data_IF_253638019138
#
_entry.id   IF_253638019138
#
_cell.length_a   1.000
_cell.length_b   1.000
_cell.length_c   1.000
_cell.angle_alpha   90.00
_cell.angle_beta   90.00
_cell.angle_gamma   90.00
#
_symmetry.space_group_name_H-M   'P 1'
#
loop_
_entity.id
_entity.type
_entity.pdbx_description
1 polymer ?
#
# COMPACT_ATOMS: atom_id res chain seq x y z
N UNK A 1 -22.78 4.88 20.67
CA UNK A 1 -21.92 4.40 20.92
C UNK A 1 -21.25 4.28 19.21
N UNK A 2 -21.33 5.22 19.10
CA UNK A 2 -20.87 5.00 17.40
C UNK A 2 -19.51 3.55 17.32
N UNK A 3 -20.09 2.70 16.43
CA UNK A 3 -19.70 1.51 15.84
C UNK A 3 -18.28 1.49 15.24
N UNK A 4 -17.05 1.19 15.73
CA UNK A 4 -15.89 1.21 15.30
C UNK A 4 -15.80 0.63 13.92
N UNK A 5 -15.18 1.04 13.10
CA UNK A 5 -15.16 0.46 11.70
C UNK A 5 -14.14 -0.65 11.40
N UNK A 6 -14.63 -1.65 11.20
CA UNK A 6 -13.71 -3.10 10.74
C UNK A 6 -13.17 -2.69 9.54
N UNK A 7 -11.77 -2.63 9.91
CA UNK A 7 -10.85 -2.96 8.85
C UNK A 7 -9.83 -4.20 8.21
N UNK A 8 -10.34 -4.38 6.89
CA UNK A 8 -9.41 -5.63 6.42
C UNK A 8 -8.15 -4.75 6.60
N UNK A 9 -7.31 -6.03 6.77
CA UNK A 9 -5.60 -6.11 6.35
C UNK A 9 -5.34 -7.24 5.44
N UNK A 10 -4.63 -7.14 4.06
CA UNK A 10 -4.33 -8.12 3.27
C UNK A 10 -2.93 -8.91 3.49
N UNK A 11 -3.06 -10.30 3.74
CA UNK A 11 -1.75 -11.11 4.47
C UNK A 11 -0.55 -11.73 3.48
N UNK A 12 0.57 -11.97 3.91
CA UNK A 12 1.14 -12.78 2.85
C UNK A 12 1.09 -14.29 3.79
N UNK A 13 1.51 -15.01 2.97
CA UNK A 13 1.90 -16.29 3.37
C UNK A 13 3.61 -17.43 3.08
N UNK A 14 3.21 -17.53 3.65
CA UNK A 14 4.91 -18.71 3.88
C UNK A 14 4.39 -20.53 4.19
N UNK A 15 5.39 -21.13 3.48
CA UNK A 15 5.03 -22.46 3.56
C UNK A 15 5.09 -23.16 4.90
N UNK A 16 4.96 -22.38 6.12
CA UNK A 16 4.30 -22.86 7.33
C UNK A 16 3.17 -22.08 7.47
N UNK A 17 2.19 -21.30 6.77
CA UNK A 17 0.98 -20.48 6.79
C UNK A 17 0.55 -18.99 6.75
N UNK A 18 -0.11 -18.48 6.89
CA UNK A 18 -0.47 -17.31 6.42
C UNK A 18 0.03 -16.39 7.75
N UNK A 19 0.92 -14.85 6.95
CA UNK A 19 1.89 -14.46 8.04
C UNK A 19 1.55 -12.74 7.96
N UNK A 20 1.78 -12.48 8.74
CA UNK A 20 1.60 -10.95 9.15
C UNK A 20 2.25 -9.65 9.61
N UNK A 21 2.65 -8.55 8.81
CA UNK A 21 3.40 -7.66 9.53
C UNK A 21 3.03 -6.93 10.79
N UNK A 22 3.82 -6.91 11.81
CA UNK A 22 3.09 -6.65 13.24
C UNK A 22 2.39 -4.47 13.16
N UNK A 23 3.17 -3.89 12.06
CA UNK A 23 3.36 -2.65 11.65
C UNK A 23 1.81 -1.93 11.60
N UNK A 24 1.07 -2.48 10.73
CA UNK A 24 -0.48 -2.39 10.07
C UNK A 24 -1.78 -2.47 11.25
N UNK A 25 -1.79 -2.97 12.17
CA UNK A 25 -2.75 -2.48 13.18
C UNK A 25 -2.84 -2.04 13.93
N UNK A 26 -1.43 -1.42 14.70
CA UNK A 26 -1.20 -0.26 15.40
C UNK A 26 -2.10 0.73 14.86
N UNK A 27 -1.70 1.84 14.01
CA UNK A 27 -2.32 2.61 13.46
C UNK A 27 -3.47 2.83 13.40
N UNK A 28 -3.95 1.73 12.88
CA UNK A 28 -5.47 0.99 12.72
C UNK A 28 -6.01 1.45 13.67
N UNK A 29 -5.39 1.11 14.83
CA UNK A 29 -6.09 0.80 16.19
C UNK A 29 -6.14 2.56 16.94
N UNK A 30 -5.10 2.60 16.49
CA UNK A 30 -4.66 4.38 17.08
C UNK A 30 -5.72 5.05 15.93
N UNK A 31 -6.19 4.89 15.61
CA UNK A 31 -6.70 6.32 14.59
C UNK A 31 -8.24 5.73 14.53
N UNK A 32 -8.75 4.30 15.33
CA UNK A 32 -9.93 4.42 16.23
C UNK A 32 -10.89 3.29 15.38
N UNK A 33 -10.27 2.62 14.88
CA UNK A 33 -10.84 0.72 13.56
C UNK A 33 -10.46 -0.01 14.59
N UNK A 34 -11.51 -1.06 14.43
CA UNK A 34 -11.08 -2.42 14.34
C UNK A 34 -10.37 -3.44 13.28
N UNK A 35 -8.96 -3.52 13.56
CA UNK A 35 -8.43 -4.52 12.07
C UNK A 35 -8.47 -5.82 12.21
N UNK A 36 -8.53 -6.49 11.34
CA UNK A 36 -9.17 -7.64 10.99
C UNK A 36 -8.02 -8.35 10.26
N UNK A 37 -7.39 -9.87 10.02
CA UNK A 37 -6.09 -10.01 9.33
C UNK A 37 -7.12 -10.89 8.20
N UNK A 38 -7.31 -10.73 6.93
CA UNK A 38 -7.66 -11.20 5.47
C UNK A 38 -6.95 -12.80 5.55
N UNK A 39 -7.52 -13.96 5.66
CA UNK A 39 -7.10 -15.00 4.97
C UNK A 39 -7.28 -15.46 3.77
N UNK A 40 -6.47 -16.52 3.30
CA UNK A 40 -6.23 -16.51 1.93
C UNK A 40 -8.08 -17.46 1.48
N UNK A 41 -8.53 -16.52 0.70
CA UNK A 41 -9.85 -17.15 0.01
C UNK A 41 -9.66 -17.54 -1.30
N UNK A 42 -9.19 -19.15 -1.47
CA UNK A 42 -9.64 -19.17 -2.84
C UNK A 42 -10.14 -18.85 -3.86
N UNK A 43 -11.73 -19.34 -3.50
CA UNK A 43 -12.65 -18.77 -4.60
C UNK A 43 -13.26 -17.54 -4.26
N UNK A 44 -13.81 -16.84 -5.82
CA UNK A 44 -13.99 -15.50 -6.01
C UNK A 44 -15.30 -15.20 -5.12
N UNK A 45 -16.37 -15.72 -5.37
CA UNK A 45 -17.36 -15.61 -4.42
C UNK A 45 -17.17 -14.92 -2.65
N UNK A 46 -16.41 -15.84 -2.28
CA UNK A 46 -16.28 -15.67 -0.94
C UNK A 46 -15.39 -14.52 -0.50
N UNK A 47 -14.01 -13.74 -1.47
CA UNK A 47 -13.54 -12.71 -1.59
C UNK A 47 -14.43 -11.55 -1.72
N UNK A 48 -16.01 -11.71 -2.61
CA UNK A 48 -16.55 -10.73 -2.97
C UNK A 48 -17.22 -10.22 -1.34
N UNK A 49 -18.00 -11.24 -0.86
CA UNK A 49 -18.90 -11.82 0.14
C UNK A 49 -18.30 -11.18 1.48
N UNK A 50 -16.13 -11.31 1.46
CA UNK A 50 -15.63 -10.35 2.47
C UNK A 50 -15.87 -8.78 2.34
N UNK A 51 -15.37 -8.67 0.96
CA UNK A 51 -15.17 -6.81 0.84
C UNK A 51 -16.36 -6.48 0.97
N UNK A 52 -17.74 -6.99 0.52
CA UNK A 52 -19.07 -6.23 1.56
C UNK A 52 -19.18 -6.10 2.60
N UNK A 53 -18.47 -7.12 3.58
CA UNK A 53 -18.68 -6.67 5.09
C UNK A 53 -17.35 -5.88 5.34
N UNK A 54 -16.45 -5.60 5.32
CA UNK A 54 -15.63 -4.68 5.67
C UNK A 54 -16.33 -2.99 5.40
N UNK A 55 -15.32 -2.32 6.02
CA UNK A 55 -15.84 -0.77 6.18
C UNK A 55 -14.39 -0.53 5.53
N UNK A 56 -13.25 -0.55 5.21
CA UNK A 56 -12.20 -0.52 4.71
C UNK A 56 -10.89 -1.58 4.68
N UNK A 57 -10.07 -1.00 3.39
CA UNK A 57 -9.12 -2.38 3.23
C UNK A 57 -7.80 -1.64 2.93
N UNK A 58 -6.68 -2.68 3.96
CA UNK A 58 -5.47 -2.04 3.52
C UNK A 58 -4.53 -3.05 2.86
N UNK A 59 -4.10 -2.81 1.88
CA UNK A 59 -2.80 -3.81 1.44
C UNK A 59 -1.55 -3.58 1.77
N UNK A 60 -1.31 -4.94 2.42
CA UNK A 60 -0.10 -4.32 3.07
C UNK A 60 1.06 -4.52 2.43
N UNK A 61 2.14 -4.10 2.75
CA UNK A 61 3.76 -5.10 2.34
C UNK A 61 4.20 -5.89 2.11
N UNK A 62 5.23 -6.16 0.94
CA UNK A 62 5.43 -7.61 1.02
C UNK A 62 6.25 -7.89 -0.13
N UNK A 63 6.61 -9.05 -0.90
CA UNK A 63 7.15 -9.24 -1.47
C UNK A 63 7.08 -8.82 -3.07
N UNK A 64 8.16 -8.99 -4.26
CA UNK A 64 7.41 -8.11 -5.29
C UNK A 64 6.17 -8.92 -6.28
N UNK A 65 5.49 -8.33 -7.04
CA UNK A 65 4.59 -8.43 -8.16
C UNK A 65 5.13 -9.14 -8.99
N UNK A 66 4.91 -10.34 -9.48
CA UNK A 66 4.92 -11.23 -10.43
C UNK A 66 5.11 -10.90 -11.33
N UNK A 67 6.34 -10.46 -12.62
CA UNK A 67 6.41 -9.72 -13.75
C UNK A 67 5.49 -9.70 -14.87
N UNK A 68 4.82 -10.73 -15.25
CA UNK A 68 3.62 -10.82 -16.10
C UNK A 68 2.05 -10.68 -15.86
N UNK A 69 2.05 -9.99 -14.76
CA UNK A 69 1.12 -9.14 -14.29
C UNK A 69 1.02 -7.66 -14.88
N UNK A 70 1.92 -7.42 -14.85
CA UNK A 70 2.51 -5.88 -15.44
C UNK A 70 2.91 -5.95 -16.67
N UNK A 71 2.91 -7.08 -17.31
CA UNK A 71 3.47 -6.99 -18.46
C UNK A 71 4.85 -7.71 -19.08
N UNK A 72 5.52 -7.87 -18.22
CA UNK A 72 6.86 -7.98 -18.43
C UNK A 72 6.83 -9.98 -19.03
N UNK A 73 7.47 -10.38 -19.58
CA UNK A 73 7.83 -11.73 -19.74
C UNK A 73 8.47 -12.31 -18.73
N UNK A 74 9.46 -11.84 -18.64
CA UNK A 74 10.86 -12.42 -17.39
C UNK A 74 10.92 -11.21 -16.52
N UNK A 75 10.91 -11.80 -15.14
CA UNK A 75 11.26 -10.94 -14.45
C UNK A 75 12.86 -10.49 -14.45
N UNK A 76 13.08 -9.38 -13.46
CA UNK A 76 14.27 -8.40 -13.75
C UNK A 76 15.24 -9.68 -12.53
N UNK A 77 16.53 -9.55 -12.51
CA UNK A 77 17.43 -10.52 -12.33
C UNK A 77 17.28 -10.39 -10.72
N UNK A 78 16.82 -9.54 -9.83
CA UNK A 78 16.69 -8.82 -8.70
C UNK A 78 15.40 -9.01 -7.58
N UNK A 79 14.56 -9.56 -8.58
CA UNK A 79 13.10 -9.90 -8.13
C UNK A 79 13.04 -11.06 -7.20
N UNK A 80 12.82 -10.44 -6.09
CA UNK A 80 12.22 -11.24 -4.83
C UNK A 80 10.83 -12.43 -5.09
N UNK A 81 11.14 -13.62 -5.76
CA UNK A 81 10.35 -14.32 -5.60
C UNK A 81 9.19 -13.76 -4.84
N UNK A 82 7.78 -13.71 -5.91
CA UNK A 82 6.64 -13.29 -5.42
C UNK A 82 5.56 -14.57 -4.63
N UNK A 83 4.50 -14.07 -4.63
CA UNK A 83 3.59 -14.97 -3.91
C UNK A 83 2.26 -15.02 -4.90
N UNK A 84 2.03 -15.49 -6.46
CA UNK A 84 1.24 -15.24 -7.65
C UNK A 84 0.10 -15.55 -6.85
N UNK A 85 -0.55 -16.29 -5.73
CA UNK A 85 -1.71 -16.70 -5.66
C UNK A 85 -2.28 -15.41 -4.46
N UNK A 86 -1.46 -14.20 -4.11
CA UNK A 86 -1.38 -13.56 -3.05
C UNK A 86 -1.81 -11.88 -3.92
N UNK A 87 -1.03 -12.18 -5.42
CA UNK A 87 -1.02 -11.25 -6.13
C UNK A 87 -2.35 -11.30 -6.76
N UNK A 88 -2.99 -12.67 -7.58
CA UNK A 88 -4.35 -12.71 -7.32
C UNK A 88 -5.26 -12.71 -6.95
N UNK A 89 -5.35 -12.69 -5.35
CA UNK A 89 -6.39 -11.98 -4.40
C UNK A 89 -6.52 -10.39 -4.45
N UNK A 90 -4.92 -9.74 -3.99
CA UNK A 90 -4.76 -8.34 -3.82
C UNK A 90 -5.40 -8.38 -5.16
N UNK A 91 -4.84 -8.00 -6.05
CA UNK A 91 -5.52 -7.40 -7.50
C UNK A 91 -7.24 -7.54 -7.97
N UNK A 92 -7.64 -8.25 -7.15
CA UNK A 92 -9.32 -8.92 -7.01
C UNK A 92 -9.32 -8.15 -5.57
N UNK A 93 -9.11 -7.94 -4.56
CA UNK A 93 -9.69 -6.99 -3.70
C UNK A 93 -9.51 -5.64 -3.97
N UNK A 94 -8.17 -4.82 -4.49
CA UNK A 94 -8.29 -3.84 -5.31
C UNK A 94 -9.32 -3.57 -5.80
N UNK A 95 -9.70 -4.34 -7.12
CA UNK A 95 -10.87 -4.30 -8.16
C UNK A 95 -12.16 -3.73 -7.01
N UNK A 96 -12.39 -4.82 -6.23
CA UNK A 96 -13.68 -4.91 -5.55
C UNK A 96 -13.84 -4.18 -4.67
N UNK A 97 -12.90 -3.56 -4.00
CA UNK A 97 -13.02 -2.11 -3.03
C UNK A 97 -13.11 -1.25 -3.75
N UNK A 98 -12.47 -0.85 -4.96
CA UNK A 98 -12.92 0.32 -5.53
C UNK A 98 -14.52 0.38 -6.23
N UNK A 99 -14.69 -0.66 -6.68
CA UNK A 99 -15.97 -0.52 -7.39
C UNK A 99 -17.22 -0.82 -6.38
N UNK A 100 -16.67 -1.37 -5.31
CA UNK A 100 -17.80 -1.13 -4.07
C UNK A 100 -17.96 -0.17 -3.10
N UNK A 101 -17.04 0.90 -3.53
CA UNK A 101 -16.66 2.33 -2.72
C UNK A 101 -16.45 1.86 -1.45
N UNK A 102 -15.16 0.74 -1.03
CA UNK A 102 -14.78 0.31 0.43
C UNK A 102 -13.28 1.15 0.60
N UNK A 103 -13.51 2.48 0.84
CA UNK A 103 -12.09 2.91 1.24
C UNK A 103 -10.83 1.92 1.54
N UNK A 104 -9.78 2.16 0.50
CA UNK A 104 -8.56 1.79 0.19
C UNK A 104 -7.25 2.33 0.37
N UNK A 105 -6.53 1.84 1.53
CA UNK A 105 -5.40 2.20 1.55
C UNK A 105 -4.57 1.38 1.30
N UNK A 106 -3.17 1.31 0.56
CA UNK A 106 -2.66 0.55 -0.62
C UNK A 106 -1.01 1.08 0.17
N UNK A 107 0.16 0.24 0.67
CA UNK A 107 1.26 0.77 1.55
C UNK A 107 2.43 -0.53 0.81
N UNK A 108 3.77 0.55 -0.33
CA UNK A 108 4.56 -0.09 -0.52
C UNK A 108 4.36 -0.93 -1.55
N UNK A 109 4.49 -2.38 -1.16
CA UNK A 109 3.94 -3.29 -2.34
C UNK A 109 2.20 -3.31 -2.63
N UNK A 110 1.32 -3.03 -2.00
CA UNK A 110 0.05 -2.81 -2.00
C UNK A 110 0.33 -1.50 -2.80
N UNK A 111 0.41 -0.55 -2.80
CA UNK A 111 0.59 0.80 -3.71
C UNK A 111 1.04 0.02 -5.13
N UNK A 112 1.72 -1.10 -5.28
CA UNK A 112 2.10 -0.96 -6.46
C UNK A 112 1.24 -2.15 -7.29
N UNK A 113 0.50 -3.34 -5.90
CA UNK A 113 -0.78 -4.22 -6.41
C UNK A 113 -1.95 -3.35 -7.08
N UNK A 114 -2.58 -2.16 -6.38
CA UNK A 114 -3.07 -0.92 -6.73
C UNK A 114 -3.07 -0.40 -8.03
N UNK A 115 -1.80 -0.18 -8.56
CA UNK A 115 -1.39 0.19 -10.10
C UNK A 115 -1.35 -0.95 -10.28
N UNK A 116 -1.27 -1.86 -10.42
CA UNK A 116 -1.41 -3.12 -11.63
C UNK A 116 -2.94 -4.09 -11.82
N UNK A 117 -3.38 -3.83 -10.35
CA UNK A 117 -4.79 -4.01 -10.85
C UNK A 117 -5.65 -3.10 -12.01
N UNK A 118 -5.07 -1.34 -11.77
CA UNK A 118 -5.89 -0.86 -12.65
C UNK A 118 -5.34 -0.59 -14.06
N UNK A 119 -4.24 -1.48 -14.35
CA UNK A 119 -3.30 -1.58 -15.85
C UNK A 119 -2.48 -1.21 -15.90
N UNK A 120 -1.36 -0.43 -14.46
CA UNK A 120 -0.48 0.43 -14.46
C UNK A 120 0.47 -0.58 -14.77
N UNK A 121 2.12 -0.19 -14.94
CA UNK A 121 3.21 -0.99 -14.81
C UNK A 121 4.03 -0.45 -13.69
N UNK A 122 5.17 -1.48 -13.60
CA UNK A 122 5.99 -1.22 -12.73
C UNK A 122 7.61 -1.41 -13.67
N UNK A 123 8.09 -0.86 -13.09
CA UNK A 123 10.12 -1.14 -13.08
C UNK A 123 10.28 -2.13 -12.30
N UNK A 124 10.85 -3.47 -12.73
CA UNK A 124 11.29 -4.47 -11.84
C UNK A 124 12.13 -4.32 -10.86
N UNK A 125 12.84 -3.37 -11.14
CA UNK A 125 14.16 -2.67 -10.22
C UNK A 125 14.14 -1.11 -10.46
N UNK A 126 14.49 -0.13 -9.77
CA UNK A 126 14.97 0.92 -10.02
C UNK A 126 16.08 1.19 -10.40
N UNK A 127 17.02 0.36 -10.98
CA UNK A 127 18.64 0.41 -11.65
C UNK A 127 17.48 0.49 -13.66
N UNK A 128 16.67 0.24 -13.24
CA UNK A 128 16.36 0.40 -14.72
C UNK A 128 15.76 1.86 -14.99
N UNK A 129 15.24 2.62 -14.03
CA UNK A 129 14.93 4.05 -14.03
C UNK A 129 16.06 5.23 -14.31
N UNK A 130 15.75 6.01 -15.54
CA UNK A 130 16.86 5.90 -16.19
C UNK A 130 17.77 7.66 -15.67
N UNK A 131 16.65 8.45 -14.72
CA UNK A 131 17.20 9.14 -13.87
C UNK A 131 17.28 9.12 -12.36
N UNK A 132 16.70 8.15 -11.38
CA UNK A 132 16.84 8.12 -10.48
C UNK A 132 18.37 6.88 -9.92
N UNK A 133 19.30 6.08 -10.68
CA UNK A 133 20.15 5.66 -11.10
C UNK A 133 20.85 5.22 -9.58
N UNK A 134 22.41 6.17 -9.02
CA UNK A 134 22.78 5.97 -7.73
C UNK A 134 22.09 6.61 -6.69
N UNK A 135 21.15 7.69 -6.91
CA UNK A 135 20.93 8.21 -5.56
C UNK A 135 19.55 7.95 -4.82
N UNK A 136 18.68 7.08 -5.78
CA UNK A 136 17.74 6.86 -5.15
C UNK A 136 18.10 5.74 -4.09
N UNK A 137 17.13 5.54 -2.90
CA UNK A 137 18.16 4.67 -1.45
C UNK A 137 17.47 3.13 -2.10
N UNK A 138 16.41 3.12 -2.64
CA UNK A 138 16.37 1.44 -3.01
C UNK A 138 16.63 1.00 -4.52
N UNK A 139 17.39 1.76 -5.26
CA UNK A 139 18.50 1.35 -6.01
C UNK A 139 19.54 0.78 -5.71
N UNK A 140 20.30 1.28 -4.44
CA UNK A 140 21.45 0.19 -3.30
C UNK A 140 20.54 -0.72 -2.94
N UNK A 141 20.17 -2.14 -4.17
CA UNK A 141 19.60 -3.05 -3.60
C UNK A 141 20.55 -3.69 -2.54
N UNK A 142 22.03 -4.19 -2.64
CA UNK A 142 22.94 -4.95 -1.24
C UNK A 142 22.61 -4.23 0.00
N UNK A 143 22.56 -2.78 -0.12
CA UNK A 143 22.72 -2.10 1.31
C UNK A 143 21.10 -2.51 1.72
N UNK A 144 20.27 -2.32 1.29
CA UNK A 144 18.65 -2.74 1.07
C UNK A 144 18.43 -4.16 2.28
N UNK A 145 19.35 -5.16 1.13
CA UNK A 145 19.31 -6.78 1.48
C UNK A 145 20.17 -6.52 3.04
N UNK A 146 21.21 -6.25 3.21
CA UNK A 146 21.60 -6.01 4.55
C UNK A 146 20.45 -5.53 5.94
N UNK A 147 20.26 -4.72 5.41
CA UNK A 147 19.15 -3.81 6.30
C UNK A 147 18.29 -4.84 6.37
N UNK A 148 17.43 -5.57 5.35
CA UNK A 148 16.32 -6.46 5.86
C UNK A 148 16.80 -8.34 6.48
N UNK A 149 18.34 -8.46 6.33
CA UNK A 149 18.61 -9.42 6.81
C UNK A 149 19.29 -8.84 8.38
N UNK A 150 19.57 -8.02 8.98
CA UNK A 150 19.54 -6.58 10.12
C UNK A 150 18.51 -6.93 10.75
N UNK A 151 17.35 -6.66 10.46
CA UNK A 151 15.98 -6.53 10.74
C UNK A 151 15.46 -7.75 11.16
N UNK A 152 15.64 -9.19 10.32
CA UNK A 152 14.74 -10.62 10.89
C UNK A 152 16.21 -11.24 11.66
N UNK A 153 17.02 -10.38 11.88
CA UNK A 153 18.01 -11.13 12.86
C UNK A 153 17.93 -10.65 14.09
N UNK A 154 16.87 -9.86 14.26
CA UNK A 154 16.79 -8.66 15.46
C UNK A 154 18.24 -7.73 15.74
N UNK A 155 19.31 -7.49 14.64
CA UNK A 155 19.91 -6.75 15.05
C UNK A 155 19.69 -5.41 15.48
N UNK A 156 20.28 -4.33 15.82
CA UNK A 156 19.87 -2.76 15.39
C UNK A 156 19.74 -2.42 13.96
N UNK A 157 18.56 -1.74 13.93
CA UNK A 157 18.46 -1.77 12.87
C UNK A 157 19.49 -0.11 12.34
N UNK A 158 20.32 -0.18 10.96
CA UNK A 158 20.74 0.66 10.62
C UNK A 158 19.79 1.35 10.19
N UNK A 159 19.96 3.50 9.93
CA UNK A 159 19.04 3.78 10.36
C UNK A 159 18.11 3.80 8.97
N UNK A 160 17.33 3.94 8.67
CA UNK A 160 16.23 3.78 7.48
C UNK A 160 17.02 4.96 6.65
N UNK A 161 16.93 4.34 5.50
CA UNK A 161 17.04 5.18 3.93
C UNK A 161 16.23 6.10 3.77
N UNK A 162 16.55 7.36 3.77
CA UNK A 162 15.01 8.59 3.79
C UNK A 162 15.45 9.49 3.04
N UNK A 163 14.19 9.39 2.01
CA UNK A 163 14.64 10.59 0.44
C UNK A 163 13.45 11.58 0.76
N UNK A 164 13.62 12.80 0.31
CA UNK A 164 12.58 13.97 0.39
C UNK A 164 11.39 13.39 -0.87
N UNK A 165 10.55 13.76 -0.56
CA UNK A 165 9.04 13.92 -2.08
C UNK A 165 8.65 15.00 -1.97
N UNK A 166 8.19 15.53 -3.53
CA UNK A 166 7.29 16.59 -4.00
C UNK A 166 6.48 16.54 -3.84
N UNK A 167 4.72 16.67 -3.43
CA UNK A 167 3.57 16.39 -3.25
C UNK A 167 2.98 17.48 -4.12
N UNK A 168 2.18 17.21 -5.22
CA UNK A 168 0.95 17.11 -5.98
C UNK A 168 0.19 18.51 -5.21
N UNK A 169 0.02 19.81 -5.14
CA UNK A 169 -0.88 20.99 -4.62
C UNK A 169 -2.44 20.37 -4.95
N UNK A 170 -3.16 20.49 -3.94
CA UNK A 170 -4.20 20.05 -3.91
C UNK A 170 -4.78 18.44 -3.68
N UNK A 171 -3.98 17.83 -3.85
CA UNK A 171 -3.68 16.40 -3.37
C UNK A 171 -4.77 15.94 -2.31
N UNK A 172 -5.15 15.27 -2.14
CA UNK A 172 -5.81 14.38 -0.65
C UNK A 172 -4.47 14.66 0.01
N UNK A 173 -3.13 14.17 -0.39
CA UNK A 173 -2.23 13.41 0.13
C UNK A 173 -1.31 15.03 1.09
N UNK A 174 -1.38 16.04 -0.19
CA UNK A 174 -1.18 16.71 0.09
C UNK A 174 -1.94 17.70 1.63
N UNK A 175 -3.26 17.58 1.69
CA UNK A 175 -3.98 18.27 2.68
C UNK A 175 -3.17 17.59 3.79
N UNK A 176 -2.27 16.50 4.42
CA UNK A 176 -2.15 15.49 5.41
C UNK A 176 -0.65 15.84 5.37
N UNK A 177 0.19 15.92 4.23
CA UNK A 177 1.81 16.02 4.70
C UNK A 177 2.41 17.54 4.40
N UNK A 178 1.43 18.43 3.60
CA UNK A 178 2.10 19.59 2.60
C UNK A 178 2.64 19.42 1.37
N UNK A 179 3.23 20.24 0.95
CA UNK A 179 3.90 20.17 -0.87
C UNK A 179 5.40 19.04 -0.71
N UNK A 180 5.70 18.83 0.43
CA UNK A 180 7.16 18.25 0.50
C UNK A 180 7.38 17.42 2.04
N UNK A 181 8.07 16.02 1.94
CA UNK A 181 7.97 15.53 2.92
C UNK A 181 9.04 14.57 2.54
N UNK A 182 9.72 14.12 4.00
CA UNK A 182 10.75 12.86 3.95
C UNK A 182 10.10 11.76 4.17
N UNK A 183 10.03 10.78 3.43
CA UNK A 183 10.12 9.32 3.55
C UNK A 183 11.28 8.20 3.57
N UNK A 184 10.48 7.34 4.28
CA UNK A 184 11.61 6.10 4.18
C UNK A 184 11.30 5.34 3.16
N UNK A 185 12.28 4.61 2.72
CA UNK A 185 12.56 3.86 1.47
C UNK A 185 13.12 2.16 1.58
N UNK A 186 11.99 1.02 1.38
CA UNK A 186 12.02 0.14 1.59
C UNK A 186 11.60 -0.77 0.07
N UNK A 187 11.47 -0.23 -0.94
CA UNK A 187 11.26 -0.77 -2.47
C UNK A 187 12.63 -0.54 -3.52
N UNK A 188 12.07 -1.77 -4.29
CA UNK A 188 13.59 -1.59 -5.10
C UNK A 188 12.60 -1.81 -6.40
N UNK A 189 11.53 -2.34 -6.15
CA UNK A 189 10.10 -1.61 -7.65
C UNK A 189 9.51 -0.09 -7.57
N UNK A 190 9.20 0.18 -8.17
CA UNK A 190 8.43 1.07 -8.63
C UNK A 190 7.23 1.36 -9.47
N UNK A 191 6.51 2.61 -9.68
CA UNK A 191 5.32 2.34 -10.61
C UNK A 191 6.29 3.12 -11.80
N UNK A 192 6.17 2.50 -13.34
CA UNK A 192 6.59 3.20 -14.41
C UNK A 192 5.46 4.06 -14.90
N UNK A 193 4.44 3.41 -14.79
CA UNK A 193 3.12 4.12 -15.31
C UNK A 193 1.95 3.66 -14.60
N UNK A 194 1.72 4.86 -14.03
CA UNK A 194 -0.19 4.70 -13.54
C UNK A 194 -0.82 4.22 -14.45
N UNK A 195 -1.84 3.24 -13.36
CA UNK A 195 -3.37 2.62 -14.16
C UNK A 195 -4.20 3.78 -14.33
N UNK A 196 -5.22 2.97 -15.02
CA UNK A 196 -6.53 3.77 -15.50
C UNK A 196 -7.21 4.79 -13.97
N UNK A 197 -7.54 5.82 -14.46
CA UNK A 197 -8.36 6.94 -13.07
C UNK A 197 -7.07 7.08 -12.11
N UNK A 198 -6.04 6.37 -11.93
CA UNK A 198 -4.77 6.52 -10.94
C UNK A 198 -4.49 7.58 -11.65
N UNK A 199 -3.53 8.52 -10.56
CA UNK A 199 -2.62 9.36 -11.12
C UNK A 199 -1.77 9.94 -9.92
N UNK A 200 -0.20 9.68 -9.94
CA UNK A 200 0.81 10.08 -9.41
C UNK A 200 0.63 11.62 -9.14
N UNK A 201 0.69 11.45 -7.74
CA UNK A 201 0.48 12.50 -6.76
C UNK A 201 1.67 12.84 -5.76
N UNK A 202 2.54 12.40 -5.80
CA UNK A 202 4.23 12.34 -5.18
C UNK A 202 4.76 11.50 -5.61
N UNK A 203 6.00 12.36 -5.68
CA UNK A 203 7.42 11.65 -6.69
C UNK A 203 8.86 12.45 -5.87
N UNK A 204 9.97 11.46 -5.65
CA UNK A 204 11.08 12.00 -5.42
C UNK A 204 11.37 12.67 -6.25
N UNK A 205 12.45 13.50 -5.77
CA UNK A 205 13.44 14.32 -6.73
C UNK A 205 13.54 13.82 -8.50
N UNK A 206 13.76 12.98 -8.40
CA UNK A 206 14.50 11.89 -9.69
C UNK A 206 13.12 11.56 -10.61
N UNK A 207 11.92 11.45 -10.34
CA UNK A 207 10.19 11.33 -10.73
C UNK A 207 10.18 10.23 -10.15
N UNK A 208 10.78 8.94 -9.33
CA UNK A 208 10.23 8.06 -9.13
C UNK A 208 8.38 8.48 -8.45
N UNK A 209 7.68 7.91 -8.53
CA UNK A 209 6.66 7.75 -8.33
C UNK A 209 6.31 7.09 -6.88
N UNK A 210 5.95 8.04 -5.87
CA UNK A 210 6.07 7.00 -4.66
C UNK A 210 4.62 7.40 -3.87
N UNK A 211 3.63 8.44 -4.67
CA UNK A 211 1.84 7.55 -4.03
C UNK A 211 1.63 8.30 -5.40
N UNK A 212 0.33 7.26 -5.38
CA UNK A 212 -0.87 7.50 -6.45
C UNK A 212 -2.41 7.87 -5.55
N UNK A 213 -3.07 8.52 -5.81
CA UNK A 213 -4.42 8.66 -5.76
C UNK A 213 -5.33 8.40 -6.65
N UNK A 214 -6.56 8.14 -6.95
CA UNK A 214 -7.84 8.09 -7.91
C UNK A 214 -8.62 8.96 -7.50
N UNK A 215 -8.86 10.11 -8.21
CA UNK A 215 -9.87 11.43 -8.29
C UNK A 215 -11.44 10.59 -8.73
N UNK A 216 -11.95 11.46 -8.31
CA UNK A 216 -13.68 11.15 -8.58
C UNK A 216 -13.81 9.42 -8.20
N UNK A 217 -13.15 8.66 -7.57
CA UNK A 217 -13.45 7.98 -6.53
C UNK A 217 -14.78 8.02 -5.71
N UNK A 218 -15.56 7.35 -5.51
CA UNK A 218 -16.76 7.45 -4.31
C UNK A 218 -15.96 7.46 -3.11
N UNK A 219 -15.08 6.86 -2.91
CA UNK A 219 -14.42 6.49 -1.66
C UNK A 219 -13.02 6.49 -1.35
N UNK A 220 -12.40 6.87 -0.39
CA UNK A 220 -11.02 7.12 0.01
C UNK A 220 -10.41 6.44 -1.12
N UNK A 221 -9.16 6.78 -1.70
CA UNK A 221 -8.09 5.27 -2.46
C UNK A 221 -6.82 6.37 -2.30
N UNK A 222 -5.83 5.69 -1.66
CA UNK A 222 -4.42 6.65 -1.79
C UNK A 222 -3.26 4.97 -1.63
N UNK A 223 -2.53 5.19 -2.27
CA UNK A 223 -1.41 4.17 -2.50
C UNK A 223 -0.29 5.21 -2.19
N UNK A 224 0.64 4.62 -0.94
CA UNK A 224 1.85 5.47 -0.66
C UNK A 224 3.21 3.71 -1.12
N UNK A 225 4.02 4.44 -1.50
CA UNK A 225 5.03 3.28 -1.55
C UNK A 225 6.44 3.24 -0.53
N UNK A 226 6.17 4.15 0.38
CA UNK A 226 6.91 4.09 1.78
C UNK A 226 6.32 3.26 2.65
N UNK A 227 6.90 2.97 3.69
CA UNK A 227 6.13 1.69 4.75
C UNK A 227 5.52 3.00 5.90
N UNK A 228 4.71 3.44 5.61
CA UNK A 228 3.73 4.39 6.41
C UNK A 228 3.11 4.03 7.86
N UNK A 229 3.57 2.88 8.02
CA UNK A 229 3.00 2.23 9.03
C UNK A 229 4.48 2.23 10.10
N UNK A 230 5.63 2.83 9.97
CA UNK A 230 6.84 2.56 10.70
C UNK A 230 7.08 3.99 11.76
N UNK A 231 6.62 4.94 11.25
CA UNK A 231 6.94 6.36 11.84
C UNK A 231 5.46 7.09 12.39
N UNK A 232 4.26 6.47 12.36
CA UNK A 232 3.17 6.94 12.95
C UNK A 232 2.98 7.30 14.08
N UNK A 233 4.03 6.94 15.13
CA UNK A 233 4.17 7.07 16.74
C UNK A 233 5.04 9.01 16.82
N UNK A 234 5.64 8.96 15.88
CA UNK A 234 7.13 9.95 15.90
C UNK A 234 6.13 11.01 15.03
N UNK A 235 5.13 10.97 14.06
CA UNK A 235 4.88 12.38 13.10
C UNK A 235 3.87 12.27 13.29
N UNK A 236 2.99 13.04 14.06
CA UNK A 236 1.28 13.28 13.94
C UNK A 236 0.80 13.31 12.59
N UNK A 237 1.52 13.86 11.15
CA UNK A 237 0.83 13.96 9.88
C UNK A 237 0.82 12.41 9.70
N UNK A 238 1.39 11.32 9.68
CA UNK A 238 1.57 9.93 9.09
C UNK A 238 0.01 9.60 10.06
N UNK A 239 0.38 9.64 11.23
CA UNK A 239 -1.12 9.59 11.95
C UNK A 239 -2.33 10.20 11.09
N UNK A 240 -2.40 11.68 10.78
CA UNK A 240 -3.46 12.05 10.19
C UNK A 240 -3.71 11.10 8.82
N UNK A 241 -2.90 10.68 7.83
CA UNK A 241 -3.62 9.47 6.76
C UNK A 241 -4.15 8.61 7.42
N UNK A 242 -3.81 8.05 8.34
CA UNK A 242 -4.63 6.57 9.09
C UNK A 242 -5.59 7.43 8.99
N UNK A 243 -6.01 8.52 10.38
CA UNK A 243 -7.39 8.74 10.79
C UNK A 243 -8.29 9.20 9.37
N UNK A 244 -7.81 9.76 8.29
CA UNK A 244 -8.40 10.40 6.92
C UNK A 244 -8.93 9.14 6.67
N UNK A 245 -8.58 8.21 6.42
CA UNK A 245 -8.83 6.82 5.85
C UNK A 245 -9.48 5.81 6.79
N UNK A 246 -9.85 6.16 8.25
CA UNK A 246 -10.11 5.72 9.23
C UNK A 246 -11.47 5.90 9.28
N UNK A 247 -11.47 7.47 9.25
CA UNK A 247 -13.05 8.44 9.03
C UNK A 247 -14.04 7.94 7.85
N UNK A 248 -13.28 7.81 6.27
CA UNK A 248 -13.89 7.16 5.26
C UNK A 248 -14.81 6.06 5.48
N UNK A 249 -13.64 5.22 6.47
CA UNK A 249 -14.20 3.76 6.72
C UNK A 249 -15.51 3.51 7.79
N UNK A 250 -15.34 4.31 8.90
CA UNK A 250 -16.70 4.77 9.77
C UNK A 250 -17.59 5.80 8.93
N UNK A 251 -17.80 6.22 7.86
CA UNK A 251 -18.46 6.92 6.77
C UNK A 251 -19.43 5.72 6.38
N UNK A 252 -18.55 5.04 6.10
CA UNK A 252 -19.01 3.41 5.21
C UNK A 252 -20.08 2.71 6.15
N UNK A 253 -19.56 2.28 7.33
CA UNK A 253 -20.28 1.84 8.40
C UNK A 253 -21.53 2.50 8.40
N UNK A 254 -21.86 3.36 9.09
CA UNK A 254 -22.33 4.25 9.43
C UNK A 254 -23.79 3.79 8.43
N UNK A 255 -23.32 4.25 6.89
CA UNK A 255 -24.27 4.15 5.68
C UNK A 255 -24.68 2.81 5.69
N UNK A 256 -23.78 1.57 5.92
CA UNK A 256 -24.35 0.48 6.10
C UNK A 256 -25.53 0.24 6.71
N UNK A 257 -25.31 0.59 7.83
CA UNK A 257 -26.20 0.19 9.40
C UNK A 257 -27.52 1.21 8.77
N UNK A 258 -27.23 1.94 8.75
CA UNK A 258 -28.52 3.04 7.70
C UNK A 258 -29.21 2.43 6.82
N UNK A 259 -28.92 1.93 5.73
CA UNK A 259 -29.25 0.99 4.97
C UNK A 259 -30.09 -0.34 5.01
N UNK A 260 -29.45 -0.93 6.11
CA UNK A 260 -29.87 -2.52 6.99
C UNK A 260 -30.99 -2.37 8.11
N UNK A 261 -31.42 -1.01 8.34
CA UNK A 261 -32.59 -0.94 9.17
C UNK A 261 -33.83 -0.03 8.47
N UNK A 262 -33.81 0.23 6.76
CA UNK A 262 -34.53 0.67 6.23
C UNK A 262 -35.28 -0.16 5.28
#
# INVERSE_FOLDING_TARGET
MTTRPIVGISEGFADYGDYYGFGYGRPLLAAGSLPVLLPYYERAEDRVELIERLDGLVLAGGRDVEAWRYGRAEPHPNHLPGQPHLDEIELHYAHLAVEGGVPLLAVCRGCQVLNVAFGGTLYGDLVEFPEAGADHPGAKWDEWRALVSATIEGRERPGHPTHPIEIEPGSMLASHLGERYVVDSYHHQAIERPGERLVAVARAPHGVVEAIEMPGATAFVLGVQWELHEEWQDDHRTLAIWRAFVEAAAARADAREAATVA
#
